data_IF_650867191239
#
_entry.id   IF_650867191239
#
_cell.length_a   1.000
_cell.length_b   1.000
_cell.length_c   1.000
_cell.angle_alpha   90.00
_cell.angle_beta   90.00
_cell.angle_gamma   90.00
#
_symmetry.space_group_name_H-M   'P 1'
#
loop_
_entity.id
_entity.type
_entity.pdbx_description
1 polymer ?
#
# COMPACT_ATOMS: atom_id res chain seq x y z
N UNK A 1 12.70 13.91 -14.29
CA UNK A 1 13.44 12.67 -13.65
C UNK A 1 12.91 12.53 -12.14
N UNK A 2 12.46 11.19 -11.81
CA UNK A 2 12.11 11.09 -10.53
C UNK A 2 12.81 9.77 -10.10
N UNK A 3 13.29 9.64 -8.61
CA UNK A 3 14.12 8.96 -8.09
C UNK A 3 12.94 7.76 -7.52
N UNK A 4 12.72 6.80 -7.77
CA UNK A 4 11.76 6.12 -6.90
C UNK A 4 12.30 4.41 -5.92
N UNK A 5 11.79 4.57 -4.51
CA UNK A 5 12.46 3.79 -3.92
C UNK A 5 11.50 3.31 -3.41
N UNK A 6 11.71 1.92 -3.19
CA UNK A 6 10.65 1.00 -2.03
C UNK A 6 11.40 0.76 -0.42
N UNK A 7 10.66 1.42 0.43
CA UNK A 7 11.20 1.32 1.96
C UNK A 7 10.30 0.48 2.98
N UNK A 8 11.32 -0.17 3.59
CA UNK A 8 10.16 -0.73 4.88
C UNK A 8 9.72 0.94 5.76
N UNK A 9 8.31 0.99 5.44
CA UNK A 9 7.76 1.67 6.42
C UNK A 9 7.81 2.04 7.94
N UNK A 10 8.68 0.98 8.29
CA UNK A 10 8.96 0.98 10.00
C UNK A 10 10.96 1.92 9.81
N UNK A 11 11.56 1.28 9.21
CA UNK A 11 12.53 1.37 9.15
C UNK A 11 12.96 2.48 8.34
N UNK A 12 12.38 2.80 6.90
CA UNK A 12 12.82 3.61 6.11
C UNK A 12 13.61 3.06 5.49
N UNK A 13 14.39 1.86 5.30
CA UNK A 13 15.35 1.31 4.59
C UNK A 13 15.20 0.76 2.99
N UNK A 14 15.73 1.05 2.24
CA UNK A 14 15.53 0.29 0.57
C UNK A 14 15.07 -1.13 0.91
N UNK A 15 14.41 -1.82 0.09
CA UNK A 15 14.13 -3.03 0.10
C UNK A 15 14.60 -3.72 -1.03
N UNK A 16 14.82 -4.42 -1.39
CA UNK A 16 14.79 -6.21 -2.26
C UNK A 16 14.07 -5.88 -3.92
N UNK A 17 13.89 -6.63 -4.57
CA UNK A 17 13.35 -6.34 -6.11
C UNK A 17 12.03 -7.60 -5.06
N UNK A 18 10.99 -7.40 -5.50
CA UNK A 18 9.93 -8.65 -4.96
C UNK A 18 9.31 -8.35 -3.81
N UNK A 19 9.81 -7.21 -2.75
CA UNK A 19 9.63 -7.15 -1.38
C UNK A 19 8.44 -5.74 -1.13
N UNK A 20 7.54 -6.10 -0.65
CA UNK A 20 6.56 -5.43 -0.44
C UNK A 20 7.17 -3.49 0.74
N UNK A 21 7.13 -2.96 0.23
CA UNK A 21 7.22 -1.59 1.02
C UNK A 21 6.60 -0.66 0.35
N UNK A 22 6.64 0.59 0.91
CA UNK A 22 6.12 2.12 0.38
C UNK A 22 6.57 2.47 -0.16
N UNK A 23 6.30 3.42 -1.20
CA UNK A 23 6.79 3.84 -2.54
C UNK A 23 7.14 4.90 -1.94
N UNK A 24 8.43 5.81 -1.83
CA UNK A 24 9.02 6.93 -1.79
C UNK A 24 9.61 7.54 -2.98
N UNK A 25 9.18 8.51 -2.87
CA UNK A 25 9.46 9.12 -4.47
C UNK A 25 10.43 10.70 -4.57
N UNK A 26 11.35 10.91 -4.54
CA UNK A 26 12.52 12.48 -4.95
C UNK A 26 12.30 12.88 -6.33
N UNK A 27 11.55 13.96 -7.06
CA UNK A 27 11.30 14.47 -8.03
C UNK A 27 12.50 15.48 -8.53
N UNK A 28 13.52 14.70 -8.86
CA UNK A 28 14.68 15.65 -9.25
C UNK A 28 14.79 16.93 -10.01
N UNK A 29 13.87 17.05 -11.41
CA UNK A 29 13.78 17.69 -12.24
C UNK A 29 12.51 19.34 -11.85
N UNK A 30 11.97 18.90 -10.22
CA UNK A 30 10.67 19.78 -9.90
C UNK A 30 11.80 20.62 -9.30
N UNK A 31 11.60 22.14 -10.11
CA UNK A 31 12.15 23.20 -9.42
C UNK A 31 11.26 23.90 -8.43
N UNK A 32 10.11 23.72 -8.29
CA UNK A 32 9.02 24.49 -7.57
C UNK A 32 9.23 23.59 -6.12
N UNK A 33 8.99 22.26 -6.35
CA UNK A 33 8.75 21.28 -4.80
C UNK A 33 9.79 20.77 -4.50
N UNK A 34 10.67 21.04 -3.83
CA UNK A 34 11.78 20.42 -3.31
C UNK A 34 11.43 19.38 -2.52
N UNK A 35 10.79 18.13 -3.13
CA UNK A 35 10.39 17.37 -2.28
C UNK A 35 11.84 15.99 -2.30
N UNK A 36 12.07 15.82 -0.78
CA UNK A 36 13.15 14.55 -1.41
C UNK A 36 12.33 13.50 0.03
N UNK A 37 12.48 12.56 -0.42
CA UNK A 37 12.09 11.08 0.05
C UNK A 37 10.86 11.23 0.51
N UNK A 38 9.92 11.70 -0.17
CA UNK A 38 8.30 12.05 -0.35
C UNK A 38 8.00 10.57 0.27
N UNK A 39 7.49 10.10 1.07
CA UNK A 39 6.52 8.84 1.43
C UNK A 39 5.30 9.33 1.15
N UNK A 40 5.10 8.45 -0.33
CA UNK A 40 3.07 8.87 -0.90
C UNK A 40 2.52 7.58 0.04
N UNK A 41 2.78 7.27 0.96
CA UNK A 41 1.67 6.34 1.66
C UNK A 41 1.45 5.36 0.70
N UNK A 42 1.86 5.22 -0.68
CA UNK A 42 1.01 3.58 -1.20
C UNK A 42 2.45 2.71 -1.46
N UNK A 43 1.42 1.58 -1.63
CA UNK A 43 2.55 0.64 -0.88
C UNK A 43 2.51 -0.17 -2.33
N UNK A 44 4.17 -0.78 -2.53
CA UNK A 44 4.19 -1.33 -3.77
C UNK A 44 5.39 -2.31 -3.81
N UNK A 45 5.87 -2.69 -4.99
CA UNK A 45 7.16 -3.66 -5.08
C UNK A 45 7.72 -3.55 -6.13
N UNK A 46 8.83 -3.84 -6.62
CA UNK A 46 9.23 -3.69 -7.91
C UNK A 46 10.14 -4.52 -8.66
N UNK A 47 10.18 -4.71 -9.93
CA UNK A 47 11.26 -6.24 -10.38
C UNK A 47 11.99 -5.11 -11.52
N UNK A 48 13.44 -5.84 -11.25
CA UNK A 48 14.27 -5.79 -12.28
C UNK A 48 14.34 -6.40 -13.62
N UNK A 49 13.43 -7.41 -13.53
CA UNK A 49 13.43 -7.91 -15.16
C UNK A 49 13.04 -7.34 -16.28
N UNK A 50 13.80 -7.24 -17.37
CA UNK A 50 13.85 -6.75 -18.40
C UNK A 50 12.12 -6.47 -19.08
N UNK A 51 11.97 -5.26 -19.43
CA UNK A 51 10.47 -4.69 -19.97
C UNK A 51 10.70 -5.07 -21.48
N UNK A 52 9.91 -5.76 -21.76
CA UNK A 52 9.12 -5.78 -23.28
C UNK A 52 9.72 -4.73 -24.20
N UNK A 53 9.25 -3.59 -23.81
CA UNK A 53 9.78 -2.29 -24.24
C UNK A 53 11.09 -1.81 -24.22
N UNK A 54 11.94 -2.37 -24.04
CA UNK A 54 13.19 -1.70 -24.36
C UNK A 54 13.84 -1.30 -23.22
N UNK A 55 12.79 -0.24 -21.84
CA UNK A 55 13.68 0.45 -21.17
C UNK A 55 14.04 -0.27 -19.86
N UNK A 56 15.40 0.01 -19.39
CA UNK A 56 16.00 -0.36 -18.50
C UNK A 56 16.25 -0.31 -17.27
N UNK A 57 14.56 0.81 -16.67
CA UNK A 57 14.13 1.13 -15.13
C UNK A 57 13.20 -0.24 -14.89
N UNK A 58 14.20 -0.04 -13.64
CA UNK A 58 12.88 -0.82 -13.00
C UNK A 58 11.59 -0.90 -12.63
N UNK A 59 10.77 -1.78 -12.95
CA UNK A 59 9.39 -1.55 -12.87
C UNK A 59 8.62 -1.61 -11.80
N UNK A 60 7.92 -0.67 -11.39
CA UNK A 60 6.39 -1.12 -10.16
C UNK A 60 5.66 -1.75 -11.30
N UNK A 61 5.49 -3.11 -9.99
CA UNK A 61 4.33 -4.15 -10.61
C UNK A 61 2.85 -4.10 -10.42
N UNK A 62 2.63 -3.66 -9.17
CA UNK A 62 1.41 -3.29 -8.46
C UNK A 62 1.14 -2.66 -7.53
N UNK A 63 0.13 -1.78 -7.40
CA UNK A 63 -0.17 -1.14 -6.21
C UNK A 63 -0.73 -1.99 -5.09
N UNK A 64 -0.63 -2.17 -4.20
CA UNK A 64 -0.94 -3.30 -3.14
C UNK A 64 -1.80 -2.77 -1.64
N UNK A 65 -1.64 -1.67 -1.34
CA UNK A 65 -2.67 -0.79 -0.49
C UNK A 65 -1.95 0.19 -0.16
N UNK A 66 -2.30 0.84 1.48
CA UNK A 66 -1.36 2.01 1.36
C UNK A 66 -0.98 1.92 3.01
N UNK A 67 0.30 2.45 3.29
CA UNK A 67 1.09 2.59 4.39
C UNK A 67 -0.07 3.05 5.50
N UNK A 68 0.02 1.99 6.57
CA UNK A 68 -1.65 2.77 7.22
C UNK A 68 -2.80 2.04 7.70
N UNK A 69 -3.10 1.27 6.43
CA UNK A 69 -4.24 0.73 6.29
C UNK A 69 -4.65 -0.39 6.76
N UNK A 70 -3.49 -1.00 7.60
CA UNK A 70 -3.89 -2.18 8.67
C UNK A 70 -4.16 -1.77 9.95
N UNK A 71 -5.08 -1.69 10.69
CA UNK A 71 -5.98 -1.68 11.70
C UNK A 71 -5.91 -2.38 12.59
N UNK A 72 -5.44 -2.75 13.65
CA UNK A 72 -5.15 -3.56 14.79
C UNK A 72 -6.39 -3.92 15.33
N UNK A 73 -7.18 -4.85 14.93
CA UNK A 73 -8.22 -5.63 15.84
C UNK A 73 -7.96 -6.72 16.70
N UNK A 74 -7.96 -6.34 17.67
CA UNK A 74 -7.82 -7.91 18.78
C UNK A 74 -6.92 -8.71 18.98
N UNK A 75 -5.62 -8.43 18.58
CA UNK A 75 -4.32 -8.30 18.44
C UNK A 75 -3.99 -8.75 17.06
N UNK A 76 -4.70 -8.65 15.96
CA UNK A 76 -4.78 -9.02 14.50
C UNK A 76 -4.30 -7.86 13.60
N UNK A 77 -4.18 -7.91 12.72
CA UNK A 77 -3.78 -6.56 11.85
C UNK A 77 -4.95 -6.82 10.83
N UNK A 78 -5.49 -5.88 10.48
CA UNK A 78 -6.61 -5.74 9.16
C UNK A 78 -6.64 -5.24 8.42
N UNK A 79 -6.12 -5.30 7.25
CA UNK A 79 -6.25 -4.34 5.93
C UNK A 79 -7.37 -4.15 4.87
N UNK A 80 -7.65 -2.79 4.56
CA UNK A 80 -8.96 -3.79 3.35
C UNK A 80 -8.87 -4.32 2.72
N UNK A 81 -7.91 -4.14 2.03
CA UNK A 81 -7.38 -5.17 0.38
C UNK A 81 -7.87 -6.87 1.18
N UNK A 82 -7.65 -7.11 2.15
CA UNK A 82 -7.80 -8.79 3.00
C UNK A 82 -9.71 -8.65 2.46
N UNK A 83 -10.33 -7.96 2.89
CA UNK A 83 -12.02 -8.08 2.64
C UNK A 83 -12.16 -8.02 1.41
N UNK A 84 -11.40 -7.39 0.55
CA UNK A 84 -11.87 -6.84 -0.89
C UNK A 84 -11.92 -8.01 -1.62
N UNK A 85 -10.71 -8.49 -1.33
CA UNK A 85 -10.63 -10.08 -1.80
C UNK A 85 -11.28 -11.20 -1.24
N UNK A 86 -12.12 -10.94 -0.01
CA UNK A 86 -13.46 -12.35 0.36
C UNK A 86 -14.18 -11.49 -0.19
N UNK A 87 -14.95 -10.14 -0.44
CA UNK A 87 -16.11 -9.68 -1.06
C UNK A 87 -16.22 -9.64 -2.52
N UNK A 88 -15.47 -9.49 -3.26
CA UNK A 88 -15.34 -9.76 -4.41
C UNK A 88 -15.78 -11.22 -4.92
N UNK A 89 -15.80 -12.04 -3.76
CA UNK A 89 -16.52 -13.84 -4.14
C UNK A 89 -18.21 -13.39 -4.28
N UNK A 90 -18.53 -12.59 -3.83
CA UNK A 90 -19.82 -11.99 -3.89
C UNK A 90 -20.36 -11.00 -4.28
N UNK A 91 -21.05 -11.71 -5.62
CA UNK A 91 -22.25 -10.43 -6.34
C UNK A 91 -23.02 -9.66 -5.86
N UNK A 92 -23.54 -10.57 -5.07
CA UNK A 92 -24.32 -9.12 -4.50
C UNK A 92 -23.99 -7.99 -3.89
N UNK A 93 -22.35 -8.14 -3.15
CA UNK A 93 -21.92 -6.70 -2.64
C UNK A 93 -21.35 -6.08 -3.43
N UNK A 94 -22.03 -4.83 -3.75
CA UNK A 94 -21.52 -3.73 -4.38
C UNK A 94 -20.81 -2.65 -3.75
N UNK A 95 -21.18 -2.65 -2.61
CA UNK A 95 -19.66 -1.81 -1.79
C UNK A 95 -19.79 -2.58 -0.32
N UNK A 96 -19.07 -2.16 0.36
CA UNK A 96 -18.64 -2.80 1.80
C UNK A 96 -18.14 -1.32 2.52
N UNK A 97 -17.90 -1.20 3.84
CA UNK A 97 -17.41 -0.24 4.94
C UNK A 97 -17.15 -1.40 6.19
N UNK A 98 -15.73 -1.44 6.47
CA UNK A 98 -15.12 -1.94 7.46
C UNK A 98 -14.85 -0.56 8.52
N UNK A 99 -15.97 -0.54 9.80
CA UNK A 99 -15.98 0.31 10.79
C UNK A 99 -15.01 -0.55 12.20
N UNK A 100 -14.30 -0.01 12.16
CA UNK A 100 -13.08 -0.85 13.80
C UNK A 100 -13.96 0.12 14.72
N UNK A 101 -14.33 -0.07 16.05
CA UNK A 101 -14.69 0.37 17.03
C UNK A 101 -13.81 0.38 18.53
N UNK A 102 -13.94 0.53 19.80
CA UNK A 102 -13.97 -0.12 20.97
C UNK A 102 -15.23 0.15 21.70
N UNK A 103 -15.92 -0.98 22.33
CA UNK A 103 -16.86 -0.52 23.25
C UNK A 103 -16.12 -1.64 24.16
N UNK A 104 -16.32 -1.28 25.79
CA UNK A 104 -16.03 -1.70 26.77
C UNK A 104 -14.75 -2.60 26.81
N UNK A 105 -13.31 -1.98 26.27
CA UNK A 105 -12.04 -2.41 25.97
C UNK A 105 -12.45 -3.70 25.28
N UNK A 106 -13.38 -4.38 24.50
CA UNK A 106 -12.84 -4.98 23.33
C UNK A 106 -13.14 -4.20 21.89
N UNK A 107 -12.17 -4.54 21.25
CA UNK A 107 -12.23 -4.35 19.77
C UNK A 107 -13.62 -4.84 19.24
N UNK A 108 -14.36 -4.55 18.04
CA UNK A 108 -15.55 -4.44 17.58
C UNK A 108 -15.33 -3.90 16.01
N UNK A 109 -15.25 -5.08 15.29
CA UNK A 109 -15.04 -4.92 13.60
C UNK A 109 -16.94 -4.89 13.01
N UNK A 110 -16.98 -4.08 12.69
CA UNK A 110 -18.63 -4.04 12.43
C UNK A 110 -18.57 -3.67 10.46
N UNK A 111 -18.87 -4.42 9.71
CA UNK A 111 -19.09 -4.65 8.07
C UNK A 111 -20.29 -4.46 7.68
N UNK A 112 -20.53 -2.84 7.02
CA UNK A 112 -21.53 -2.33 6.69
C UNK A 112 -21.36 -2.70 4.77
N UNK A 113 -22.59 -3.57 4.81
CA UNK A 113 -22.12 -4.11 2.81
C UNK A 113 -23.80 -3.18 2.65
N UNK A 114 -23.48 -3.31 1.20
CA UNK A 114 -24.44 -2.59 0.55
C UNK A 114 -24.73 -3.25 -1.21
#
# INVERSE_FOLDING_TARGET
ACAVEIVDPETGKQLGPGEIGEIVVTPLLNKTWGLIRFGTGDMSYYTTELCPCGRTSNRLVAIVGRAGDAIKVRGMFVVARQAEQVFANFSQISRFQIVVGHKEQRDIMTFRIE
#
